data_IF_523880955070
#
_entry.id   IF_523880955070
#
_cell.length_a   1.000
_cell.length_b   1.000
_cell.length_c   1.000
_cell.angle_alpha   90.00
_cell.angle_beta   90.00
_cell.angle_gamma   90.00
#
_symmetry.space_group_name_H-M   'P 1'
#
loop_
_entity.id
_entity.type
_entity.pdbx_description
1 polymer ?
#
# COMPACT_ATOMS: atom_id res chain seq x y z
N UNK A 1 -31.90 -12.52 37.15
CA UNK A 1 -32.67 -11.91 36.20
C UNK A 1 -31.61 -10.65 34.94
N UNK A 2 -31.49 -10.93 34.24
CA UNK A 2 -30.91 -10.39 33.49
C UNK A 2 -31.33 -8.76 32.59
N UNK A 3 -30.82 -7.97 33.14
CA UNK A 3 -31.81 -6.15 32.38
C UNK A 3 -31.39 -6.66 31.03
N UNK A 4 -32.53 -5.43 30.62
CA UNK A 4 -32.72 -5.19 28.77
C UNK A 4 -31.20 -4.74 28.64
N UNK A 5 -30.68 -3.82 29.38
CA UNK A 5 -29.57 -2.59 29.45
C UNK A 5 -27.84 -3.68 29.36
N UNK A 6 -28.42 -4.43 29.69
CA UNK A 6 -26.97 -6.03 29.82
C UNK A 6 -27.40 -6.55 28.67
N UNK A 7 -28.67 -6.65 27.98
CA UNK A 7 -29.25 -7.37 26.61
C UNK A 7 -28.22 -6.54 25.87
N UNK A 8 -29.08 -5.46 25.79
CA UNK A 8 -28.25 -4.40 24.53
C UNK A 8 -26.99 -4.05 24.48
N UNK A 9 -26.16 -3.82 25.56
CA UNK A 9 -24.63 -4.48 25.49
C UNK A 9 -23.99 -5.41 24.52
N UNK A 10 -24.46 -6.41 25.18
CA UNK A 10 -24.17 -7.92 24.96
C UNK A 10 -24.48 -8.42 23.11
N UNK A 11 -25.70 -7.82 22.52
CA UNK A 11 -26.20 -7.36 21.18
C UNK A 11 -24.91 -6.65 20.64
N UNK A 12 -24.60 -5.56 21.17
CA UNK A 12 -23.83 -4.63 20.57
C UNK A 12 -22.64 -4.95 20.18
N UNK A 13 -21.82 -5.66 21.32
CA UNK A 13 -20.56 -6.33 21.49
C UNK A 13 -20.54 -7.56 20.36
N UNK A 14 -21.81 -8.42 20.33
CA UNK A 14 -22.16 -9.78 19.27
C UNK A 14 -22.38 -9.20 17.76
N UNK A 15 -22.65 -7.75 17.36
CA UNK A 15 -22.89 -7.58 15.96
C UNK A 15 -21.24 -6.92 15.84
N UNK A 16 -20.60 -6.16 16.77
CA UNK A 16 -19.01 -5.79 16.52
C UNK A 16 -18.17 -6.76 15.87
N UNK A 17 -18.02 -8.04 16.81
CA UNK A 17 -17.56 -8.80 16.27
C UNK A 17 -17.82 -9.98 15.29
N UNK A 18 -19.11 -9.84 14.76
CA UNK A 18 -19.48 -10.42 13.38
C UNK A 18 -19.14 -9.57 12.16
N UNK A 19 -18.61 -8.29 12.45
CA UNK A 19 -18.07 -7.09 11.73
C UNK A 19 -16.52 -7.37 11.63
N UNK A 20 -16.05 -7.42 12.68
CA UNK A 20 -14.45 -8.15 12.47
C UNK A 20 -13.84 -9.32 12.58
N UNK A 21 -14.67 -10.42 12.74
CA UNK A 21 -14.83 -11.41 12.17
C UNK A 21 -14.26 -12.04 10.73
N UNK A 22 -13.84 -11.35 9.97
CA UNK A 22 -12.99 -11.67 8.91
C UNK A 22 -12.15 -12.28 9.56
N UNK A 23 -12.03 -13.57 8.30
CA UNK A 23 -11.07 -14.83 8.81
C UNK A 23 -9.69 -15.04 9.59
N UNK A 24 -9.34 -14.02 8.98
CA UNK A 24 -7.84 -13.94 9.42
C UNK A 24 -7.47 -13.55 10.42
N UNK A 25 -8.43 -12.35 11.41
CA UNK A 25 -7.56 -12.05 12.61
C UNK A 25 -8.26 -12.72 14.01
N UNK A 26 -7.08 -13.53 14.18
CA UNK A 26 -7.07 -14.42 15.53
C UNK A 26 -6.57 -13.67 16.71
N UNK A 27 -6.96 -12.43 16.99
CA UNK A 27 -6.45 -11.24 18.08
C UNK A 27 -8.09 -10.89 19.13
N UNK A 28 -7.85 -11.21 19.99
CA UNK A 28 -8.73 -10.88 20.71
C UNK A 28 -9.29 -9.22 20.56
N UNK A 29 -10.67 -8.55 20.78
CA UNK A 29 -10.92 -7.27 20.99
C UNK A 29 -10.14 -6.46 21.59
N UNK A 30 -10.01 -6.92 22.55
CA UNK A 30 -8.82 -5.90 23.90
C UNK A 30 -7.43 -5.72 22.85
N UNK A 31 -7.10 -6.86 22.72
CA UNK A 31 -5.54 -6.88 22.27
C UNK A 31 -5.58 -6.06 20.94
N UNK A 32 -6.56 -6.27 19.85
CA UNK A 32 -6.77 -5.45 19.06
C UNK A 32 -6.83 -3.79 18.80
N UNK A 33 -7.34 -3.52 19.86
CA UNK A 33 -7.25 -1.80 20.37
C UNK A 33 -5.86 -1.40 20.80
N UNK A 34 -5.18 -1.90 21.45
CA UNK A 34 -3.94 -1.62 22.05
C UNK A 34 -2.98 -2.03 21.08
N UNK A 35 -3.08 -3.10 19.86
CA UNK A 35 -2.39 -2.86 18.78
C UNK A 35 -2.45 -1.99 17.82
N UNK A 36 -3.90 -1.31 17.64
CA UNK A 36 -4.44 -0.14 16.82
C UNK A 36 -3.86 0.85 17.50
N UNK A 37 -3.64 1.05 18.57
CA UNK A 37 -3.48 2.06 19.52
C UNK A 37 -1.74 2.38 19.40
N UNK A 38 -1.00 0.89 19.24
CA UNK A 38 0.43 1.34 19.34
C UNK A 38 0.75 1.16 17.69
N UNK A 39 0.12 0.98 16.55
CA UNK A 39 0.46 1.20 15.57
C UNK A 39 0.06 2.11 14.68
N UNK A 40 -0.63 3.10 15.54
CA UNK A 40 -0.98 5.10 15.64
C UNK A 40 -0.07 5.46 15.94
N UNK A 41 0.08 5.68 17.73
CA UNK A 41 1.20 5.89 18.45
C UNK A 41 2.90 6.13 17.46
N UNK A 42 2.74 5.22 17.25
CA UNK A 42 4.55 4.85 16.14
C UNK A 42 4.29 6.21 15.20
N UNK A 43 5.59 6.73 15.21
CA UNK A 43 6.07 7.43 14.60
C UNK A 43 6.00 6.56 12.91
N UNK A 44 5.31 7.23 11.95
CA UNK A 44 5.30 6.87 10.79
C UNK A 44 6.75 6.20 10.26
N UNK A 45 7.71 5.47 11.01
CA UNK A 45 8.55 5.38 10.23
C UNK A 45 8.51 4.90 9.10
N UNK A 46 9.73 5.53 7.86
CA UNK A 46 9.22 5.42 6.64
C UNK A 46 9.34 4.24 5.63
N UNK A 47 9.53 3.36 7.22
CA UNK A 47 10.04 1.56 6.48
C UNK A 47 8.91 0.36 6.96
N UNK A 48 7.55 1.20 6.90
CA UNK A 48 6.62 0.20 7.10
C UNK A 48 5.87 0.34 5.44
N UNK A 49 5.93 -0.49 4.80
CA UNK A 49 5.39 -1.18 3.69
C UNK A 49 4.30 -2.08 3.77
N UNK A 50 3.15 -0.78 4.67
CA UNK A 50 1.69 -1.58 4.89
C UNK A 50 0.92 -1.14 3.21
N UNK A 51 0.94 -2.12 2.52
CA UNK A 51 0.06 -2.19 1.50
C UNK A 51 0.56 -1.55 0.12
N UNK A 52 1.90 -1.33 0.01
CA UNK A 52 2.34 -1.69 -1.19
C UNK A 52 2.20 -2.54 -2.33
N UNK A 53 1.83 -2.54 -3.59
CA UNK A 53 1.01 -3.81 -4.28
C UNK A 53 3.00 -4.43 -4.34
N UNK A 54 2.76 -5.98 -3.94
CA UNK A 54 3.72 -6.33 -4.46
C UNK A 54 4.13 -6.51 -5.78
N UNK A 55 4.86 -6.04 -6.29
CA UNK A 55 5.39 -6.08 -7.50
C UNK A 55 6.20 -7.56 -8.36
N UNK A 56 5.21 -8.47 -9.24
CA UNK A 56 5.70 -9.69 -9.53
C UNK A 56 7.33 -9.89 -9.61
N UNK A 57 7.72 -10.90 -10.07
CA UNK A 57 9.06 -11.14 -10.31
C UNK A 57 9.06 -10.65 -11.46
N UNK A 58 9.77 -10.06 -12.62
CA UNK A 58 9.63 -9.70 -13.82
C UNK A 58 9.01 -8.52 -14.72
N UNK A 59 7.99 -8.03 -13.90
CA UNK A 59 7.35 -6.75 -13.77
C UNK A 59 8.54 -5.40 -13.00
N UNK A 60 7.81 -4.06 -13.85
CA UNK A 60 8.68 -3.04 -13.26
C UNK A 60 7.85 -1.95 -13.04
N UNK A 61 7.97 -1.34 -12.12
CA UNK A 61 6.52 0.01 -11.98
C UNK A 61 6.95 0.85 -13.09
N UNK A 62 5.99 1.44 -13.69
CA UNK A 62 6.47 2.58 -14.93
C UNK A 62 5.41 3.41 -14.40
N UNK A 63 6.04 5.12 -15.03
CA UNK A 63 4.45 6.05 -14.79
C UNK A 63 3.37 5.68 -16.13
N UNK A 64 2.38 5.64 -15.92
CA UNK A 64 1.08 5.87 -17.20
C UNK A 64 1.49 6.62 -18.18
N UNK A 65 1.32 7.74 -17.70
CA UNK A 65 2.58 8.64 -18.98
C UNK A 65 3.88 8.97 -18.72
N UNK A 66 4.37 8.80 -20.40
CA UNK A 66 5.71 8.85 -20.31
C UNK A 66 6.48 10.34 -19.74
N UNK A 67 7.33 9.84 -19.18
CA UNK A 67 8.29 11.00 -18.55
C UNK A 67 8.86 11.72 -19.91
N UNK A 68 9.34 12.86 -19.40
CA UNK A 68 10.45 13.20 -20.38
C UNK A 68 11.81 12.92 -20.98
N UNK A 69 12.17 12.10 -19.70
CA UNK A 69 13.55 11.45 -19.17
C UNK A 69 13.02 10.03 -19.92
N UNK A 70 12.13 9.52 -20.21
CA UNK A 70 12.18 8.18 -20.96
C UNK A 70 11.46 8.50 -22.67
N UNK A 71 10.83 9.59 -22.92
CA UNK A 71 10.72 10.05 -24.47
C UNK A 71 12.28 10.80 -25.27
N UNK A 72 13.04 11.17 -24.46
CA UNK A 72 14.46 11.82 -24.43
C UNK A 72 15.41 10.58 -24.90
N UNK A 73 15.00 9.13 -24.03
CA UNK A 73 15.89 8.34 -23.91
C UNK A 73 15.12 7.21 -25.04
N UNK A 74 14.56 7.05 -25.40
CA UNK A 74 13.64 6.88 -26.86
C UNK A 74 14.43 7.54 -27.83
N UNK A 75 14.56 8.84 -28.23
CA UNK A 75 15.32 9.57 -28.79
C UNK A 75 16.36 9.34 -29.92
N UNK A 76 16.97 9.50 -28.70
CA UNK A 76 18.47 8.66 -28.98
C UNK A 76 18.81 7.06 -28.80
N UNK A 77 18.25 6.67 -29.35
CA UNK A 77 18.09 5.65 -30.17
C UNK A 77 18.35 5.82 -31.54
N UNK A 78 19.58 5.56 -32.11
CA UNK A 78 19.26 5.60 -33.80
C UNK A 78 19.48 4.34 -34.45
N UNK A 79 18.92 3.14 -33.84
CA UNK A 79 18.12 1.68 -33.99
C UNK A 79 16.68 2.08 -34.62
N UNK A 80 16.40 1.72 -35.63
CA UNK A 80 15.13 2.16 -35.81
C UNK A 80 13.89 0.59 -35.15
N UNK A 81 14.48 0.30 -34.66
CA UNK A 81 13.42 -0.67 -33.47
C UNK A 81 12.79 -0.06 -32.46
N UNK A 82 11.45 -0.23 -32.29
CA UNK A 82 10.98 -0.67 -31.43
C UNK A 82 11.05 -1.13 -30.36
N UNK A 83 11.48 -2.04 -30.25
CA UNK A 83 12.21 -3.21 -29.18
C UNK A 83 13.41 -2.02 -28.15
N UNK A 84 14.04 -1.20 -29.28
CA UNK A 84 15.30 -0.97 -28.46
C UNK A 84 15.06 0.50 -27.48
N UNK A 85 13.99 1.11 -28.61
CA UNK A 85 13.78 2.37 -27.83
C UNK A 85 12.59 2.06 -26.18
N UNK A 86 11.94 1.05 -26.63
CA UNK A 86 11.54 0.39 -25.35
C UNK A 86 11.98 0.51 -24.00
N UNK A 87 12.93 -0.77 -24.34
CA UNK A 87 14.05 -0.88 -23.83
C UNK A 87 14.86 -0.12 -22.99
N UNK A 88 15.19 1.38 -23.52
CA UNK A 88 15.89 2.62 -23.50
C UNK A 88 14.54 3.60 -22.29
N UNK A 89 13.36 3.44 -22.90
CA UNK A 89 12.22 3.98 -22.02
C UNK A 89 12.09 3.46 -20.47
N UNK A 90 12.17 2.16 -20.13
CA UNK A 90 11.97 1.30 -18.84
C UNK A 90 13.58 1.87 -18.22
N UNK A 91 14.48 1.58 -18.93
CA UNK A 91 15.54 2.26 -18.25
C UNK A 91 15.19 2.93 -17.54
N UNK A 92 15.17 4.68 -18.50
CA UNK A 92 14.82 5.54 -18.14
C UNK A 92 13.64 6.07 -17.06
N UNK A 93 12.84 5.30 -17.27
CA UNK A 93 11.77 4.95 -16.03
C UNK A 93 12.07 5.61 -14.80
N UNK A 94 11.08 6.50 -13.79
CA UNK A 94 11.71 6.40 -12.47
C UNK A 94 12.06 5.26 -11.66
N UNK A 95 12.73 4.91 -10.66
CA UNK A 95 12.67 3.77 -9.48
C UNK A 95 11.25 5.02 -8.83
N UNK A 96 10.53 3.59 -8.31
CA UNK A 96 9.33 4.16 -7.59
C UNK A 96 9.17 4.50 -6.24
N UNK A 97 10.20 6.02 -5.93
CA UNK A 97 9.99 6.66 -4.79
C UNK A 97 8.71 7.15 -4.72
N UNK A 98 8.59 7.39 -3.46
CA UNK A 98 7.11 8.18 -3.20
C UNK A 98 7.72 9.90 -3.31
N UNK A 99 7.86 11.07 -4.19
CA UNK A 99 8.09 12.31 -4.52
C UNK A 99 7.77 12.83 -2.46
N UNK A 100 6.98 12.41 -2.06
CA UNK A 100 7.05 12.96 -0.19
C UNK A 100 7.59 13.49 0.45
N UNK A 101 9.20 13.54 0.04
CA UNK A 101 10.40 13.72 0.94
C UNK A 101 10.77 15.20 0.73
N UNK A 102 10.81 15.86 -0.11
CA UNK A 102 11.43 17.13 -0.86
C UNK A 102 10.97 18.33 0.01
N UNK A 103 10.23 18.56 0.80
CA UNK A 103 9.88 19.56 1.11
C UNK A 103 10.13 19.58 2.97
N UNK A 104 11.34 20.16 3.45
CA UNK A 104 11.85 20.54 4.74
C UNK A 104 12.57 21.92 4.23
#
# INVERSE_FOLDING_TARGET
>A
MMNRGKLEHILAYARQQKQFGSPTCKIPPGDMVEIMERLLAQPVSSGYTFNSPVIPDGWKLVPIDATRAMIDAAQRVEEDGYDAMHKAMLAAAPEGGNDHDTRR
#
